data_IF_062193291126
#
_entry.id   IF_062193291126
#
_cell.length_a   1.000
_cell.length_b   1.000
_cell.length_c   1.000
_cell.angle_alpha   90.00
_cell.angle_beta   90.00
_cell.angle_gamma   90.00
#
_symmetry.space_group_name_H-M   'P 1'
#
loop_
_entity.id
_entity.type
_entity.pdbx_description
1 polymer ?
#
# COMPACT_ATOMS: atom_id res chain seq x y z
N UNK A 1 -0.54 36.31 -13.25
CA UNK A 1 0.26 36.21 -12.57
C UNK A 1 0.65 34.55 -12.74
N UNK A 2 2.23 34.03 -13.70
CA UNK A 2 2.73 33.10 -14.25
C UNK A 2 2.29 32.18 -12.99
N UNK A 3 1.69 30.86 -12.62
CA UNK A 3 1.85 29.73 -11.71
C UNK A 3 3.31 29.30 -12.60
N UNK A 4 4.06 29.07 -11.41
CA UNK A 4 5.46 28.37 -11.58
C UNK A 4 4.57 26.84 -11.51
N UNK A 5 4.90 26.58 -13.28
CA UNK A 5 4.28 25.34 -13.97
C UNK A 5 5.40 24.23 -13.29
N UNK A 6 5.39 23.13 -12.72
CA UNK A 6 6.82 22.30 -12.98
C UNK A 6 6.44 21.89 -14.71
N UNK A 7 7.23 21.41 -14.69
CA UNK A 7 7.26 20.76 -15.96
C UNK A 7 6.86 19.29 -16.24
N UNK A 8 5.99 19.13 -17.54
CA UNK A 8 6.11 17.41 -17.68
C UNK A 8 7.26 16.18 -17.31
N UNK A 9 8.58 17.11 -17.90
CA UNK A 9 9.67 16.23 -17.65
C UNK A 9 10.58 16.88 -16.82
N UNK A 10 10.39 17.25 -15.57
CA UNK A 10 10.45 17.64 -14.59
C UNK A 10 10.03 16.77 -13.57
N UNK A 11 8.67 16.58 -13.55
CA UNK A 11 8.16 15.92 -12.48
C UNK A 11 8.40 14.23 -13.09
N UNK A 12 8.51 13.71 -14.15
CA UNK A 12 9.08 12.33 -14.47
C UNK A 12 10.35 12.24 -14.19
N UNK A 13 11.19 13.13 -14.61
CA UNK A 13 12.69 13.24 -13.64
C UNK A 13 12.69 12.97 -12.37
N UNK A 14 11.87 13.84 -11.84
CA UNK A 14 12.04 13.54 -10.33
C UNK A 14 11.52 12.31 -9.78
N UNK A 15 10.47 11.47 -10.60
CA UNK A 15 9.73 10.72 -10.14
C UNK A 15 10.39 9.29 -10.35
N UNK A 16 11.79 9.19 -11.34
CA UNK A 16 12.26 8.14 -11.83
C UNK A 16 13.61 8.18 -11.02
N UNK A 17 14.56 9.42 -10.36
CA UNK A 17 14.77 9.52 -9.65
C UNK A 17 14.54 9.38 -8.19
N UNK A 18 13.61 9.58 -7.80
CA UNK A 18 13.12 8.84 -6.21
C UNK A 18 12.91 7.07 -6.48
N UNK A 19 12.57 6.68 -7.53
CA UNK A 19 12.13 5.48 -7.75
C UNK A 19 13.68 4.54 -7.65
N UNK A 20 14.45 4.92 -8.46
CA UNK A 20 15.72 4.28 -8.78
C UNK A 20 16.44 4.92 -6.75
N UNK A 21 16.14 5.75 -6.00
CA UNK A 21 16.88 6.19 -5.24
C UNK A 21 16.53 5.51 -3.82
N UNK A 22 15.22 5.00 -4.10
CA UNK A 22 14.43 4.02 -2.96
C UNK A 22 15.14 2.48 -3.33
N UNK A 23 15.59 2.11 -4.34
CA UNK A 23 16.13 1.07 -4.63
C UNK A 23 17.31 0.79 -4.15
N UNK A 24 18.15 2.01 -4.59
CA UNK A 24 19.50 1.85 -4.27
C UNK A 24 19.79 2.14 -2.85
N UNK A 25 19.40 2.96 -2.55
CA UNK A 25 19.41 2.91 -0.44
C UNK A 25 19.31 1.93 0.77
N UNK A 26 18.41 0.81 -0.21
CA UNK A 26 18.25 -0.59 0.56
C UNK A 26 19.61 -1.21 0.54
N UNK A 27 20.41 -1.24 -0.46
CA UNK A 27 21.66 -1.79 -0.65
C UNK A 27 22.81 -0.86 -0.12
N UNK A 28 22.73 0.55 0.08
CA UNK A 28 23.82 1.00 0.46
C UNK A 28 24.69 0.63 1.76
N UNK A 29 23.70 0.44 2.97
CA UNK A 29 24.80 -0.55 3.60
C UNK A 29 25.79 -1.58 3.16
N UNK A 30 25.19 -2.06 1.90
CA UNK A 30 26.43 -3.34 2.02
C UNK A 30 27.43 -2.92 0.95
N UNK A 31 26.40 -1.92 -0.01
CA UNK A 31 27.66 -1.78 -1.62
C UNK A 31 28.25 -0.15 -1.26
N UNK A 32 27.88 0.42 -0.57
CA UNK A 32 28.50 2.12 -0.57
C UNK A 32 29.14 2.62 0.78
N UNK A 33 28.26 1.98 2.49
CA UNK A 33 29.36 2.29 3.30
C UNK A 33 30.08 1.01 3.47
N UNK A 34 30.27 -0.38 2.65
CA UNK A 34 30.79 -1.32 3.14
C UNK A 34 30.68 -1.84 4.63
N UNK A 35 29.22 -2.04 4.92
CA UNK A 35 29.34 -2.29 6.79
C UNK A 35 29.75 -3.64 6.38
N UNK A 36 30.11 -4.37 8.05
CA UNK A 36 30.18 -5.66 7.97
C UNK A 36 28.88 -6.41 7.76
N UNK A 37 28.87 -7.54 7.60
CA UNK A 37 27.74 -8.32 7.15
C UNK A 37 26.78 -8.26 8.74
N UNK A 38 25.69 -7.96 8.69
CA UNK A 38 24.76 -8.11 9.27
C UNK A 38 25.00 -9.44 10.06
N UNK A 39 25.04 -8.68 11.86
CA UNK A 39 25.07 -10.27 12.56
C UNK A 39 23.96 -10.94 12.82
N UNK A 40 22.93 -10.57 12.55
CA UNK A 40 21.24 -11.52 12.37
C UNK A 40 20.23 -11.25 11.64
N UNK A 41 19.44 -11.43 11.42
CA UNK A 41 18.42 -11.10 10.38
C UNK A 41 17.60 -9.86 10.52
N UNK A 42 17.36 -10.22 12.01
CA UNK A 42 16.85 -8.53 12.27
C UNK A 42 17.98 -7.59 12.04
N UNK A 43 19.22 -7.45 12.46
CA UNK A 43 19.99 -6.59 11.92
C UNK A 43 20.01 -6.09 10.71
N UNK A 44 19.98 -6.83 9.59
CA UNK A 44 19.80 -6.76 8.36
C UNK A 44 18.80 -6.19 8.19
N UNK A 45 17.21 -6.27 8.65
CA UNK A 45 15.95 -5.88 8.59
C UNK A 45 16.23 -4.38 8.77
N UNK A 46 16.88 -3.71 10.15
CA UNK A 46 16.39 -2.69 10.58
C UNK A 46 17.25 -1.95 9.74
N UNK A 47 18.47 -2.50 9.67
CA UNK A 47 19.52 -1.49 8.34
C UNK A 47 18.48 -0.77 7.26
N UNK A 48 17.82 -1.97 6.94
CA UNK A 48 16.70 -1.52 5.47
C UNK A 48 15.54 -0.58 5.94
N UNK A 49 15.29 -1.23 6.99
CA UNK A 49 14.31 0.01 7.50
C UNK A 49 14.79 1.35 7.82
N UNK A 50 15.57 1.92 8.36
CA UNK A 50 16.52 3.06 8.20
C UNK A 50 16.88 3.62 6.77
N UNK A 51 17.51 2.81 6.06
CA UNK A 51 17.98 3.19 4.72
C UNK A 51 15.90 3.86 4.13
N UNK A 52 14.91 3.00 4.23
CA UNK A 52 13.83 3.56 3.49
C UNK A 52 13.49 4.62 4.39
N UNK A 53 13.12 4.84 5.45
CA UNK A 53 13.11 6.08 6.18
C UNK A 53 13.59 6.96 5.66
N UNK A 54 15.14 6.72 5.42
CA UNK A 54 16.06 8.06 5.21
C UNK A 54 15.68 8.38 4.02
N UNK A 55 15.14 7.22 2.55
CA UNK A 55 14.97 7.79 1.63
C UNK A 55 13.59 8.58 1.51
N UNK A 56 12.33 8.10 2.01
CA UNK A 56 11.36 8.60 2.35
C UNK A 56 11.36 10.03 2.66
N UNK A 57 12.07 10.40 3.69
CA UNK A 57 12.52 12.01 4.04
C UNK A 57 13.04 12.79 2.96
N UNK A 58 13.99 12.20 2.60
CA UNK A 58 14.93 12.56 1.37
C UNK A 58 13.68 13.27 0.13
N UNK A 59 12.79 11.90 -0.56
CA UNK A 59 11.88 12.12 -1.18
C UNK A 59 10.63 12.99 -1.02
N UNK A 60 10.52 13.76 0.49
CA UNK A 60 9.32 14.58 0.77
C UNK A 60 10.45 16.04 0.94
N UNK A 61 11.91 15.64 0.88
CA UNK A 61 12.10 16.84 0.87
C UNK A 61 12.56 17.21 -0.39
N UNK A 62 12.67 16.66 -1.42
CA UNK A 62 12.87 17.10 -2.75
C UNK A 62 11.23 17.51 -3.60
N UNK A 63 10.46 16.59 -3.28
CA UNK A 63 9.09 17.15 -3.31
C UNK A 63 8.50 18.40 -3.12
N UNK A 64 8.99 19.24 -1.47
CA UNK A 64 8.51 19.86 -1.34
C UNK A 64 9.54 21.09 -2.10
N UNK A 65 10.72 20.72 -2.62
CA UNK A 65 11.12 21.75 -2.95
C UNK A 65 10.93 22.07 -4.59
N UNK A 66 10.60 21.01 -5.08
CA UNK A 66 9.86 20.83 -6.94
C UNK A 66 8.44 21.76 -6.78
N UNK A 67 7.83 21.28 -5.85
CA UNK A 67 6.29 21.48 -5.92
C UNK A 67 6.29 23.36 -5.43
N UNK A 68 5.15 23.59 -6.88
CA UNK A 68 5.27 25.14 -6.69
C UNK A 68 4.57 25.83 -5.43
N UNK A 69 5.05 25.74 -4.07
CA UNK A 69 4.35 26.30 -2.68
C UNK A 69 4.86 27.17 -2.84
N UNK A 70 4.05 28.48 -2.31
CA UNK A 70 4.10 29.84 -2.29
C UNK A 70 4.52 29.90 -0.83
N UNK A 71 3.99 29.09 0.42
CA UNK A 71 4.36 29.35 1.85
C UNK A 71 4.66 28.13 2.37
N UNK A 72 6.00 27.73 2.69
CA UNK A 72 6.73 26.46 3.24
C UNK A 72 5.56 26.43 4.61
N UNK A 73 4.82 26.59 4.84
CA UNK A 73 4.38 26.24 6.06
C UNK A 73 4.06 24.63 6.45
N UNK A 74 3.69 23.63 7.30
CA UNK A 74 4.16 22.84 7.61
C UNK A 74 2.80 22.07 7.16
N UNK A 75 1.82 22.54 7.93
CA UNK A 75 0.55 22.23 7.56
C UNK A 75 -0.14 22.23 6.16
N UNK A 76 0.51 23.08 5.09
CA UNK A 76 0.34 23.23 3.79
C UNK A 76 0.95 21.90 3.57
N UNK A 77 2.24 22.22 3.62
CA UNK A 77 3.08 20.44 2.96
C UNK A 77 2.98 19.33 3.42
N UNK A 78 2.34 19.25 4.67
CA UNK A 78 1.19 17.90 4.99
C UNK A 78 -0.24 17.64 4.03
N UNK A 79 -0.92 18.88 3.96
CA UNK A 79 -1.96 18.75 3.43
C UNK A 79 -1.79 18.33 1.66
N UNK A 80 -0.87 19.25 0.99
CA UNK A 80 -0.32 18.40 -0.50
C UNK A 80 0.45 16.45 -0.29
N UNK A 81 0.90 16.61 0.66
CA UNK A 81 0.82 15.27 1.16
C UNK A 81 -0.12 13.66 1.43
N UNK A 82 -1.38 14.44 1.42
CA UNK A 82 -2.24 14.08 2.17
C UNK A 82 -2.37 13.66 3.50
N UNK A 83 -1.70 14.03 3.88
CA UNK A 83 -1.72 13.95 5.62
C UNK A 83 -2.32 14.67 6.50
N UNK A 84 -3.50 14.94 6.99
CA UNK A 84 -4.76 15.23 7.21
C UNK A 84 -5.45 14.99 8.19
N UNK A 85 -6.28 15.53 9.52
CA UNK A 85 -6.87 14.63 10.29
C UNK A 85 -8.46 14.87 9.96
N UNK A 86 -9.24 15.43 9.17
CA UNK A 86 -9.98 15.74 8.75
C UNK A 86 -10.81 14.20 8.17
N UNK A 87 -12.11 13.98 8.75
CA UNK A 87 -12.31 12.41 8.11
C UNK A 87 -11.59 11.23 7.77
N UNK A 88 -10.74 11.51 8.76
CA UNK A 88 -9.82 9.94 9.20
C UNK A 88 -10.46 8.85 9.08
N UNK A 89 -11.38 8.89 9.71
CA UNK A 89 -12.49 7.53 10.03
C UNK A 89 -13.04 7.32 8.30
N UNK A 90 -13.93 8.19 7.54
CA UNK A 90 -13.85 7.63 6.25
C UNK A 90 -13.00 7.50 5.38
N UNK A 91 -11.86 8.12 5.39
CA UNK A 91 -10.62 7.95 5.25
C UNK A 91 -9.66 6.53 5.30
N UNK A 92 -10.26 5.41 6.31
CA UNK A 92 -10.29 4.60 6.87
C UNK A 92 -11.28 3.33 6.48
N UNK A 93 -12.02 3.77 6.85
CA UNK A 93 -13.36 2.38 6.74
C UNK A 93 -13.68 2.03 5.05
N UNK A 94 -13.93 3.35 4.64
CA UNK A 94 -14.35 3.10 3.42
C UNK A 94 -13.34 2.51 2.40
N UNK A 95 -12.23 2.98 2.17
CA UNK A 95 -11.01 1.86 1.62
C UNK A 95 -10.66 0.26 2.01
N UNK A 96 -10.79 0.65 3.10
CA UNK A 96 -10.73 -0.97 3.94
C UNK A 96 -11.79 -1.39 3.64
N UNK A 97 -12.85 -1.43 3.60
CA UNK A 97 -14.90 -2.14 3.25
C UNK A 97 -14.39 -2.68 1.79
N UNK A 98 -14.28 -1.30 0.50
CA UNK A 98 -13.79 -1.68 -0.87
C UNK A 98 -12.72 -2.68 -0.91
N UNK A 99 -11.33 -2.58 -0.50
CA UNK A 99 -10.43 -3.73 -0.27
C UNK A 99 -10.94 -4.93 0.42
N UNK A 100 -11.61 -4.92 1.09
CA UNK A 100 -12.43 -6.42 1.63
C UNK A 100 -13.31 -7.08 0.84
N UNK A 101 -14.02 -6.12 -0.22
CA UNK A 101 -15.12 -7.02 -1.33
C UNK A 101 -14.09 -7.57 -2.23
N UNK A 102 -12.92 -7.34 -2.75
CA UNK A 102 -12.10 -7.87 -3.55
C UNK A 102 -11.76 -8.91 -2.84
N UNK A 103 -11.52 -9.15 -1.55
CA UNK A 103 -10.80 -10.35 -0.82
C UNK A 103 -11.97 -11.27 -0.17
N UNK A 104 -13.17 -11.16 -0.49
CA UNK A 104 -14.65 -11.80 -0.39
C UNK A 104 -14.29 -13.40 -0.16
N UNK A 105 -13.72 -14.00 -1.12
CA UNK A 105 -13.66 -15.29 -1.14
C UNK A 105 -12.36 -15.74 -0.59
N UNK A 106 -11.19 -15.21 -0.05
CA UNK A 106 -10.70 -15.20 0.88
C UNK A 106 -10.66 -15.34 2.56
N UNK A 107 -11.38 -13.85 2.58
CA UNK A 107 -12.05 -14.14 3.53
C UNK A 107 -12.87 -15.31 4.08
N UNK A 108 -13.91 -15.77 3.14
CA UNK A 108 -15.23 -16.82 3.67
C UNK A 108 -13.98 -17.59 3.71
N UNK A 109 -13.30 -18.26 3.11
CA UNK A 109 -12.45 -19.23 2.88
C UNK A 109 -11.27 -19.39 4.52
N UNK A 110 -10.92 -18.47 4.97
CA UNK A 110 -9.80 -18.34 5.92
C UNK A 110 -11.42 -18.20 7.36
N UNK A 111 -12.47 -18.36 6.86
CA UNK A 111 -13.78 -18.07 8.01
C UNK A 111 -14.25 -19.39 8.27
N UNK A 112 -13.95 -20.36 7.22
CA UNK A 112 -14.63 -22.12 7.16
C UNK A 112 -13.36 -22.46 7.86
N UNK A 113 -12.36 -22.27 7.22
CA UNK A 113 -10.84 -23.20 8.43
C UNK A 113 -10.83 -22.18 9.88
N UNK A 114 -11.28 -21.75 10.37
CA UNK A 114 -11.41 -21.14 11.26
C UNK A 114 -12.82 -21.98 12.02
N UNK A 115 -13.63 -22.33 11.40
CA UNK A 115 -15.34 -22.57 12.13
C UNK A 115 -14.60 -24.01 11.99
N UNK A 116 -13.72 -24.69 11.16
CA UNK A 116 -13.64 -25.98 11.45
C UNK A 116 -12.85 -26.05 12.93
N UNK A 117 -11.52 -25.59 12.75
CA UNK A 117 -10.85 -25.56 13.74
C UNK A 117 -11.48 -25.22 15.10
N UNK A 118 -12.30 -24.18 15.24
CA UNK A 118 -13.46 -24.03 16.48
C UNK A 118 -14.06 -25.58 16.53
N UNK A 119 -14.70 -26.22 15.64
CA UNK A 119 -15.53 -27.18 15.80
C UNK A 119 -14.65 -28.80 16.38
N UNK A 120 -13.48 -28.75 15.92
CA UNK A 120 -12.50 -29.51 16.37
C UNK A 120 -12.25 -29.17 18.15
N UNK A 121 -11.86 -28.43 18.16
CA UNK A 121 -11.79 -27.90 19.66
C UNK A 121 -13.10 -28.38 20.23
N UNK A 122 -14.34 -27.68 20.20
CA UNK A 122 -15.64 -28.04 20.95
C UNK A 122 -15.92 -29.58 21.26
N UNK A 123 -15.99 -29.89 20.08
CA UNK A 123 -15.83 -31.61 20.65
C UNK A 123 -14.79 -32.50 21.10
N UNK A 124 -13.39 -31.80 21.99
CA UNK A 124 -13.39 -32.00 22.90
C UNK A 124 -13.38 -31.72 24.16
N UNK A 125 -14.39 -30.47 24.45
CA UNK A 125 -14.33 -29.87 25.69
C UNK A 125 -15.96 -29.32 26.19
N UNK A 126 -15.98 -30.61 27.34
CA UNK A 126 -17.77 -30.32 27.91
C UNK A 126 -18.17 -29.12 28.40
N UNK A 127 -18.09 -27.74 28.09
CA UNK A 127 -17.91 -26.66 28.96
C UNK A 127 -18.01 -25.15 27.80
N UNK A 128 -19.37 -24.97 27.28
CA UNK A 128 -19.25 -23.37 26.43
C UNK A 128 -19.54 -22.58 26.98
N UNK A 129 -19.04 -21.47 27.35
CA UNK A 129 -19.81 -19.94 26.59
C UNK A 129 -18.27 -19.08 27.39
N UNK A 130 -17.30 -18.83 28.74
CA UNK A 130 -16.72 -18.26 29.48
C UNK A 130 -15.33 -18.58 28.51
N UNK A 131 -15.14 -19.91 28.77
CA UNK A 131 -13.57 -20.27 28.26
C UNK A 131 -13.46 -20.29 26.66
N UNK A 132 -14.30 -20.17 26.06
CA UNK A 132 -14.56 -19.58 24.50
C UNK A 132 -14.22 -18.42 23.98
N UNK A 133 -14.13 -17.19 24.86
CA UNK A 133 -13.98 -15.90 24.62
C UNK A 133 -12.54 -15.91 25.17
N UNK A 134 -12.49 -16.23 26.16
CA UNK A 134 -10.69 -16.58 27.20
C UNK A 134 -9.57 -16.79 25.77
N UNK A 135 -10.23 -18.02 25.14
CA UNK A 135 -9.00 -18.70 24.25
C UNK A 135 -9.68 -17.94 22.84
N UNK A 136 -9.91 -17.14 22.72
CA UNK A 136 -10.57 -16.10 21.26
C UNK A 136 -9.71 -15.21 21.99
N UNK A 137 -9.73 -14.46 23.08
CA UNK A 137 -8.92 -13.27 23.69
C UNK A 137 -7.44 -13.33 23.92
N UNK A 138 -6.97 -14.84 24.05
CA UNK A 138 -5.61 -15.28 23.99
C UNK A 138 -4.99 -15.88 22.22
N UNK A 139 -5.87 -15.90 21.69
CA UNK A 139 -5.15 -15.91 20.19
C UNK A 139 -5.23 -14.71 19.21
N UNK A 140 -6.30 -13.54 19.90
CA UNK A 140 -5.76 -12.02 19.37
C UNK A 140 -5.09 -11.42 20.54
N UNK A 141 -4.67 -11.82 21.29
CA UNK A 141 -3.21 -11.35 22.26
C UNK A 141 -1.93 -11.76 21.91
N UNK A 142 -2.19 -13.46 21.38
CA UNK A 142 -0.78 -13.68 20.91
C UNK A 142 -0.83 -13.54 19.39
N UNK A 143 -1.69 -13.06 18.50
CA UNK A 143 -1.15 -12.27 17.10
C UNK A 143 -1.04 -11.27 17.45
N UNK A 144 -1.52 -10.29 18.31
CA UNK A 144 -0.88 -9.10 18.41
C UNK A 144 0.48 -9.14 18.88
N UNK A 145 0.72 -9.74 19.81
CA UNK A 145 2.69 -9.85 20.55
C UNK A 145 3.50 -10.78 19.34
N UNK A 146 2.71 -11.69 18.66
CA UNK A 146 3.45 -12.28 17.41
C UNK A 146 4.01 -10.61 16.76
N UNK A 147 2.99 -10.26 16.07
CA UNK A 147 3.06 -9.10 15.64
C UNK A 147 4.09 -7.76 16.22
N UNK A 148 4.06 -7.53 17.27
CA UNK A 148 4.89 -6.37 17.85
C UNK A 148 6.30 -7.00 18.54
N UNK A 149 6.67 -8.19 17.98
CA UNK A 149 7.59 -9.07 18.70
C UNK A 149 8.34 -9.62 16.85
N UNK A 150 7.94 -9.76 15.51
CA UNK A 150 8.22 -9.96 14.65
C UNK A 150 8.52 -8.78 13.59
N UNK A 151 9.52 -8.68 13.44
CA UNK A 151 10.53 -8.16 12.46
C UNK A 151 10.05 -7.96 11.59
N UNK A 152 9.55 -8.91 10.57
CA UNK A 152 9.09 -9.44 9.51
C UNK A 152 7.46 -8.79 9.36
N UNK A 153 6.35 -8.64 10.87
CA UNK A 153 5.10 -8.25 10.66
C UNK A 153 5.61 -6.49 10.48
N UNK A 154 6.65 -6.20 11.54
CA UNK A 154 6.69 -4.66 11.21
C UNK A 154 7.15 -4.38 9.68
N UNK A 155 7.70 -4.89 8.94
CA UNK A 155 8.50 -4.77 7.72
C UNK A 155 6.46 -5.13 6.62
N UNK A 156 5.77 -5.98 7.31
CA UNK A 156 4.63 -5.91 6.60
C UNK A 156 3.63 -4.99 6.79
N UNK A 157 3.40 -4.34 7.65
CA UNK A 157 1.86 -3.91 7.99
C UNK A 157 2.44 -2.80 8.88
N UNK A 158 3.58 -2.13 8.69
CA UNK A 158 4.29 -0.51 9.01
C UNK A 158 4.86 0.09 7.97
N UNK A 159 6.18 -0.91 8.50
CA UNK A 159 7.66 0.33 7.83
C UNK A 159 7.68 0.22 6.35
N UNK A 160 6.83 -1.00 5.47
CA UNK A 160 6.52 -0.96 3.62
C UNK A 160 6.01 -0.58 3.09
N UNK A 161 4.54 -0.33 4.05
CA UNK A 161 3.23 0.48 3.67
C UNK A 161 3.66 1.54 3.58
N UNK A 162 4.30 2.07 4.69
CA UNK A 162 4.19 3.62 5.02
C UNK A 162 5.04 4.18 4.45
N UNK A 163 6.39 3.72 3.92
CA UNK A 163 7.44 4.24 3.33
C UNK A 163 7.41 4.52 1.51
N UNK A 164 6.60 3.37 1.43
CA UNK A 164 6.18 3.04 -0.12
C UNK A 164 4.95 4.05 -0.42
N UNK A 165 3.75 4.14 0.33
CA UNK A 165 2.84 4.76 0.18
C UNK A 165 3.48 6.45 -0.27
N UNK A 166 4.42 6.52 1.16
CA UNK A 166 4.63 8.12 1.16
C UNK A 166 5.42 8.55 0.03
N UNK A 167 5.82 7.62 -0.42
CA UNK A 167 7.25 8.22 -1.97
C UNK A 167 6.35 7.78 -2.88
N UNK A 168 5.59 6.83 -2.97
CA UNK A 168 5.47 6.56 -4.36
C UNK A 168 4.02 7.28 -4.43
N UNK A 169 2.95 7.59 -3.58
CA UNK A 169 1.59 8.43 -3.41
C UNK A 169 2.04 9.33 -2.97
N UNK A 170 2.25 10.07 -1.92
CA UNK A 170 1.86 11.72 -1.69
C UNK A 170 3.39 12.36 -2.16
N UNK A 171 4.07 11.44 -2.38
CA UNK A 171 5.85 12.63 -3.43
C UNK A 171 5.28 12.62 -4.92
N UNK A 172 4.77 11.62 -6.03
CA UNK A 172 5.10 11.34 -7.03
C UNK A 172 3.54 11.92 -7.40
N UNK A 173 2.72 11.92 -6.74
CA UNK A 173 1.39 12.33 -7.46
C UNK A 173 1.04 13.52 -7.29
N UNK A 174 1.51 14.32 -6.53
CA UNK A 174 1.23 15.41 -6.32
C UNK A 174 2.10 16.27 -7.75
N UNK A 175 3.90 15.95 -8.06
CA UNK A 175 4.52 15.93 -8.53
C UNK A 175 3.81 15.81 -9.92
N UNK A 176 3.26 14.98 -10.01
CA UNK A 176 2.46 14.68 -11.68
C UNK A 176 1.60 15.40 -11.75
N UNK A 177 0.87 15.55 -11.13
CA UNK A 177 -0.54 16.44 -10.92
C UNK A 177 -0.23 17.52 -11.23
N UNK A 178 0.65 18.29 -10.74
CA UNK A 178 1.29 20.01 -10.99
C UNK A 178 2.24 20.03 -12.21
N UNK A 179 2.84 18.67 -12.69
CA UNK A 179 3.47 18.88 -13.73
C UNK A 179 2.25 18.72 -15.36
N UNK A 180 1.10 19.14 -14.89
CA UNK A 180 -0.41 18.99 -15.85
C UNK A 180 -0.43 17.78 -16.66
N UNK A 181 -0.11 16.49 -15.86
CA UNK A 181 -0.77 15.36 -16.34
C UNK A 181 -2.05 15.16 -15.36
N UNK A 182 -2.98 14.70 -16.25
CA UNK A 182 -4.42 14.18 -16.14
C UNK A 182 -4.42 12.77 -15.10
N UNK A 183 -5.63 13.82 -14.19
CA UNK A 183 -5.54 12.42 -13.02
C UNK A 183 -5.86 10.77 -13.52
N UNK A 184 -6.23 10.63 -14.24
CA UNK A 184 -6.32 9.20 -15.23
C UNK A 184 -5.01 8.50 -15.80
N UNK A 185 -4.10 9.47 -16.22
CA UNK A 185 -2.92 9.22 -16.58
C UNK A 185 -2.13 9.14 -15.58
N UNK A 186 -2.22 9.70 -14.29
CA UNK A 186 -1.12 9.96 -13.03
C UNK A 186 -1.54 8.18 -12.33
N UNK A 187 -2.93 7.58 -12.29
CA UNK A 187 -3.26 6.86 -11.77
C UNK A 187 -2.46 5.14 -12.34
N UNK A 188 -2.43 5.45 -13.65
CA UNK A 188 -1.88 4.17 -14.76
C UNK A 188 -0.20 4.64 -14.63
N UNK A 189 0.69 6.03 -14.36
CA UNK A 189 1.59 5.95 -14.76
C UNK A 189 2.49 5.63 -13.52
N UNK A 190 1.77 6.17 -12.41
CA UNK A 190 2.35 5.83 -10.85
C UNK A 190 2.81 4.59 -10.49
N UNK A 191 1.82 3.75 -10.82
CA UNK A 191 2.47 2.27 -10.44
C UNK A 191 3.30 1.37 -11.48
N UNK A 192 3.60 2.09 -12.28
CA UNK A 192 4.66 1.82 -13.22
C UNK A 192 6.09 1.68 -12.61
N UNK A 193 5.89 2.97 -11.44
CA UNK A 193 7.44 3.59 -10.89
C UNK A 193 7.40 2.57 -9.67
N UNK A 194 6.27 2.08 -8.98
CA UNK A 194 5.81 1.45 -7.68
C UNK A 194 6.71 0.10 -7.91
N UNK A 195 6.26 -0.62 -9.42
CA UNK A 195 6.93 -1.87 -10.26
C UNK A 195 7.88 -2.36 -10.43
N UNK A 196 8.53 -0.95 -10.95
CA UNK A 196 10.09 -1.03 -10.85
C UNK A 196 10.69 -0.77 -9.68
N UNK A 197 10.10 -0.44 -8.72
CA UNK A 197 10.97 -0.68 -7.67
C UNK A 197 11.35 -1.86 -6.97
N UNK A 198 10.07 -2.75 -7.26
CA UNK A 198 9.92 -3.94 -6.90
C UNK A 198 10.81 -5.53 -8.13
N UNK A 199 11.14 -4.59 -9.30
CA UNK A 199 12.39 -5.87 -9.88
C UNK A 199 13.28 -5.81 -8.91
N UNK A 200 13.76 -5.35 -8.19
CA UNK A 200 14.68 -5.49 -7.03
C UNK A 200 15.12 -6.87 -6.77
N UNK A 201 13.82 -6.52 -6.43
CA UNK A 201 13.17 -8.55 -5.47
C UNK A 201 13.62 -9.78 -6.49
N UNK A 202 12.93 -9.12 -7.67
CA UNK A 202 12.96 -10.44 -8.83
C UNK A 202 14.97 -10.30 -9.19
N UNK A 203 16.06 -9.81 -9.11
CA UNK A 203 17.15 -10.11 -9.50
C UNK A 203 17.66 -10.45 -8.26
N UNK A 204 17.26 -10.21 -6.75
CA UNK A 204 17.35 -11.30 -5.87
C UNK A 204 17.23 -12.67 -5.77
N UNK A 205 16.38 -12.90 -6.33
CA UNK A 205 15.92 -14.85 -6.73
C UNK A 205 16.58 -15.01 -7.73
N UNK A 206 16.86 -14.67 -8.68
CA UNK A 206 17.37 -15.01 -9.19
C UNK A 206 18.87 -14.85 -9.64
N UNK A 207 19.40 -14.51 -8.69
CA UNK A 207 21.02 -14.44 -8.48
C UNK A 207 21.15 -15.50 -7.08
N UNK A 208 20.40 -16.16 -6.79
CA UNK A 208 20.27 -16.75 -5.22
C UNK A 208 19.87 -18.40 -5.76
N UNK A 209 19.26 -19.09 -6.92
CA UNK A 209 18.83 -20.21 -6.91
C UNK A 209 18.65 -20.61 -8.64
N UNK A 210 18.99 -21.85 -8.38
CA UNK A 210 19.31 -22.55 -10.16
C UNK A 210 17.46 -22.98 -10.38
N UNK A 211 16.61 -22.22 -10.11
CA UNK A 211 15.22 -22.27 -11.06
C UNK A 211 15.09 -21.97 -12.95
N UNK A 212 14.28 -22.94 -13.05
CA UNK A 212 14.06 -22.72 -14.47
C UNK A 212 13.53 -21.64 -14.68
N UNK A 213 14.34 -20.96 -16.02
CA UNK A 213 13.64 -19.54 -16.54
C UNK A 213 12.15 -19.08 -16.34
N UNK A 214 11.41 -20.04 -16.81
CA UNK A 214 10.38 -20.00 -17.35
C UNK A 214 9.59 -19.70 -16.06
N UNK A 215 10.00 -20.61 -14.62
CA UNK A 215 8.36 -20.65 -13.82
C UNK A 215 9.01 -19.24 -12.89
N UNK A 216 10.03 -19.05 -13.01
CA UNK A 216 10.42 -17.73 -12.31
C UNK A 216 10.12 -16.21 -12.61
N UNK A 217 9.68 -16.53 -14.09
CA UNK A 217 9.77 -15.03 -14.90
C UNK A 217 8.32 -15.76 -14.92
N UNK A 218 7.56 -16.69 -14.71
CA UNK A 218 5.84 -16.33 -14.55
C UNK A 218 5.57 -16.03 -13.50
N UNK A 219 6.08 -16.30 -12.44
CA UNK A 219 5.86 -15.99 -10.58
C UNK A 219 6.02 -14.80 -10.53
N UNK A 220 7.59 -14.33 -10.89
CA UNK A 220 7.50 -12.31 -10.54
C UNK A 220 6.48 -11.76 -11.66
N UNK A 221 6.62 -12.34 -12.82
CA UNK A 221 5.49 -11.50 -14.20
C UNK A 221 4.15 -11.21 -13.45
N UNK A 222 3.15 -12.92 -12.17
CA UNK A 222 2.32 -12.61 -11.69
C UNK A 222 2.32 -11.39 -10.26
N UNK A 223 3.93 -11.67 -9.60
CA UNK A 223 3.80 -10.74 -8.34
C UNK A 223 3.87 -9.01 -9.01
N UNK A 224 4.59 -8.68 -10.43
CA UNK A 224 4.95 -7.30 -10.61
C UNK A 224 2.90 -6.85 -11.43
N UNK A 225 2.36 -8.01 -11.93
CA UNK A 225 1.04 -7.33 -12.30
C UNK A 225 0.08 -6.92 -11.22
N UNK A 226 0.39 -7.93 -10.38
CA UNK A 226 -0.46 -7.38 -8.99
C UNK A 226 -0.13 -6.26 -8.72
N UNK A 227 1.03 -5.72 -8.55
CA UNK A 227 2.06 -4.63 -7.52
C UNK A 227 1.24 -3.65 -8.73
N UNK A 228 1.19 -3.97 -10.05
CA UNK A 228 0.67 -2.75 -11.18
C UNK A 228 -0.86 -2.20 -10.51
N UNK A 229 -1.58 -3.80 -10.45
CA UNK A 229 -2.99 -3.42 -10.51
C UNK A 229 -3.31 -2.86 -8.75
N UNK A 230 -2.73 -3.26 -8.13
CA UNK A 230 -2.82 -2.70 -6.45
C UNK A 230 -2.25 -1.01 -6.37
N UNK A 231 -0.88 -0.96 -6.53
CA UNK A 231 -0.57 0.38 -7.00
C UNK A 231 -1.91 1.00 -7.94
N UNK A 232 -2.12 1.15 -8.83
CA UNK A 232 -3.57 1.92 -9.67
C UNK A 232 -4.65 2.02 -8.91
N UNK A 233 -5.09 0.96 -7.96
CA UNK A 233 -5.79 1.51 -6.81
C UNK A 233 -5.27 1.86 -5.86
N UNK A 234 -4.75 1.73 -5.70
CA UNK A 234 -3.52 3.23 -4.14
C UNK A 234 -3.69 4.53 -4.99
N UNK A 235 -3.55 4.74 -6.13
CA UNK A 235 -3.19 5.89 -6.87
C UNK A 235 -4.88 6.52 -6.88
N UNK A 236 -5.43 5.75 -6.92
CA UNK A 236 -6.98 6.02 -7.99
C UNK A 236 -7.27 6.53 -6.14
N UNK A 237 -7.29 6.06 -4.73
CA UNK A 237 -7.63 6.19 -3.74
C UNK A 237 -6.99 7.95 -3.15
N UNK A 238 -5.92 7.82 -3.28
CA UNK A 238 -4.95 9.00 -3.22
C UNK A 238 -5.96 10.04 -3.91
N UNK A 239 -5.80 10.32 -5.47
CA UNK A 239 -6.31 11.09 -6.01
C UNK A 239 -7.79 11.20 -5.60
N UNK A 240 -8.76 10.54 -5.65
CA UNK A 240 -10.14 10.33 -4.72
C UNK A 240 -10.47 11.29 -3.37
N UNK A 241 -10.00 10.48 -2.64
CA UNK A 241 -9.84 11.15 -1.67
C UNK A 241 -9.50 12.49 -0.82
N UNK A 242 -7.78 12.34 -1.62
CA UNK A 242 -6.76 13.01 -0.89
C UNK A 242 -5.96 13.25 0.42
N UNK A 243 -6.54 12.11 0.44
CA UNK A 243 -5.80 11.18 1.98
C UNK A 243 -4.94 10.24 1.52
N UNK A 244 -3.59 10.71 2.51
CA UNK A 244 -2.63 9.31 2.27
C UNK A 244 -2.97 8.14 3.17
N UNK A 245 -3.88 8.25 3.92
CA UNK A 245 -4.33 7.18 4.79
C UNK A 245 -5.25 5.95 4.37
N UNK A 246 -6.25 6.38 3.33
CA UNK A 246 -6.58 5.78 2.26
C UNK A 246 -5.73 4.53 1.73
N UNK A 247 -4.88 4.75 1.07
CA UNK A 247 -4.02 3.96 0.20
C UNK A 247 -3.35 3.19 1.22
N UNK A 248 -2.95 3.89 2.64
CA UNK A 248 -2.21 3.20 3.32
C UNK A 248 -2.73 2.11 3.99
N UNK A 249 -4.60 2.47 4.48
CA UNK A 249 -5.07 1.12 5.21
C UNK A 249 -5.37 -0.17 4.14
N UNK A 250 -5.58 0.66 3.01
CA UNK A 250 -5.84 -0.60 1.49
C UNK A 250 -4.04 -1.75 1.91
N UNK A 251 -3.49 -0.72 1.35
CA UNK A 251 -2.08 -1.27 1.65
C UNK A 251 -2.21 -2.67 3.03
N UNK A 252 -2.05 -2.16 4.18
CA UNK A 252 -1.91 -2.99 5.09
C UNK A 252 -2.94 -4.24 5.17
N UNK A 253 -4.25 -3.91 4.64
CA UNK A 253 -5.08 -4.63 4.51
C UNK A 253 -4.75 -6.36 3.26
N UNK A 254 -4.19 -5.74 2.14
CA UNK A 254 -3.77 -6.65 1.35
C UNK A 254 -2.41 -7.51 1.69
N UNK A 255 -1.56 -6.21 2.36
CA UNK A 255 -0.20 -7.06 3.05
C UNK A 255 -0.75 -8.47 3.99
N UNK A 256 -1.76 -8.21 4.76
CA UNK A 256 -1.98 -9.43 5.69
C UNK A 256 -3.41 -10.32 4.93
N UNK A 257 -3.54 -9.99 3.99
CA UNK A 257 -4.78 -10.99 3.49
C UNK A 257 -3.74 -12.04 2.04
N UNK A 258 -2.43 -11.23 1.77
CA UNK A 258 -2.06 -11.59 0.36
C UNK A 258 -2.54 -11.65 -0.62
N UNK A 259 -2.27 -12.35 -1.47
CA UNK A 259 -3.20 -12.57 -2.88
C UNK A 259 -4.44 -13.33 -2.28
N UNK A 260 -6.15 -12.82 -3.29
CA UNK A 260 -7.03 -12.83 -3.21
C UNK A 260 -7.06 -13.86 -4.15
N UNK A 261 -7.91 -14.88 -3.12
CA UNK A 261 -8.47 -16.37 -3.76
C UNK A 261 -9.41 -16.40 -4.74
N UNK A 262 -9.25 -16.35 -6.17
CA UNK A 262 -10.11 -15.98 -6.98
C UNK A 262 -10.90 -17.36 -6.95
N UNK A 263 -10.52 -18.44 -7.03
CA UNK A 263 -11.30 -20.07 -7.08
C UNK A 263 -10.49 -20.75 -6.67
N UNK A 264 -11.54 -21.87 -5.65
CA UNK A 264 -11.53 -23.05 -4.83
C UNK A 264 -12.24 -24.20 -5.76
N UNK A 265 -11.42 -25.29 -6.22
CA UNK A 265 -12.22 -26.65 -6.82
C UNK A 265 -13.03 -27.24 -5.73
N UNK A 266 -12.40 -26.66 -3.99
CA UNK A 266 -12.75 -27.67 -3.29
C UNK A 266 -14.70 -27.49 -2.64
N UNK A 267 -14.32 -25.72 -2.52
CA UNK A 267 -15.43 -24.96 -2.26
C UNK A 267 -16.19 -23.84 -2.66
N UNK A 268 -17.52 -24.18 -3.55
CA UNK A 268 -18.17 -23.68 -4.45
C UNK A 268 -18.71 -22.05 -3.75
N UNK A 269 -18.87 -22.40 -2.62
CA UNK A 269 -19.15 -20.94 -1.50
C UNK A 269 -17.80 -19.95 -1.58
N UNK A 270 -16.72 -20.20 -2.29
CA UNK A 270 -15.38 -19.25 -2.28
C UNK A 270 -15.69 -18.44 -3.22
N UNK A 271 -16.36 -18.98 -4.58
CA UNK A 271 -16.16 -18.40 -5.96
C UNK A 271 -16.87 -17.73 -5.65
N UNK A 272 -18.19 -18.22 -5.37
CA UNK A 272 -19.46 -16.92 -5.06
C UNK A 272 -19.37 -16.12 -4.56
N UNK A 273 -18.43 -16.61 -3.44
CA UNK A 273 -18.36 -14.84 -2.25
C UNK A 273 -17.36 -14.08 -2.92
N UNK A 274 -15.95 -14.72 -4.01
CA UNK A 274 -15.64 -13.83 -4.59
C UNK A 274 -16.02 -13.07 -5.64
N UNK A 275 -17.22 -13.35 -6.80
CA UNK A 275 -17.64 -13.05 -7.31
C UNK A 275 -18.86 -11.94 -7.15
N UNK A 276 -19.27 -11.86 -6.16
CA UNK A 276 -20.83 -11.33 -5.26
C UNK A 276 -19.84 -10.28 -4.64
N UNK A 277 -18.13 -10.14 -4.08
CA UNK A 277 -17.42 -9.13 -3.68
C UNK A 277 -17.04 -8.92 -4.85
N UNK A 278 -16.92 -9.11 -6.26
CA UNK A 278 -16.72 -8.03 -7.25
C UNK A 278 -17.20 -7.55 -7.44
N UNK A 279 -18.31 -8.00 -8.03
CA UNK A 279 -19.57 -6.85 -8.78
C UNK A 279 -19.91 -5.64 -7.21
N UNK A 280 -19.57 -6.24 -5.62
CA UNK A 280 -19.82 -5.25 -5.25
C UNK A 280 -18.85 -3.74 -4.87
N UNK A 281 -17.43 -4.63 -5.44
CA UNK A 281 -16.71 -3.80 -5.52
C UNK A 281 -16.77 -3.10 -6.76
N UNK A 282 -16.93 -3.22 -7.62
CA UNK A 282 -17.16 -2.18 -8.82
C UNK A 282 -18.14 -1.57 -9.04
N UNK A 283 -19.48 -1.78 -8.21
CA UNK A 283 -20.69 -1.11 -7.95
C UNK A 283 -20.14 0.23 -6.66
N UNK A 284 -20.03 -0.03 -5.98
CA UNK A 284 -19.34 0.66 -4.85
C UNK A 284 -17.90 1.55 -4.96
N UNK A 285 -17.21 1.18 -6.09
CA UNK A 285 -15.72 2.19 -6.41
C UNK A 285 -16.17 3.43 -6.20
N UNK A 286 -17.22 4.21 -7.08
CA UNK A 286 -17.22 5.62 -7.47
C UNK A 286 -18.24 6.16 -6.17
N UNK A 287 -19.42 5.17 -5.76
CA UNK A 287 -19.81 5.90 -4.50
C UNK A 287 -19.39 6.00 -3.40
N UNK A 288 -18.48 4.82 -2.63
CA UNK A 288 -17.62 5.43 -1.56
C UNK A 288 -16.60 6.21 -1.79
N UNK A 289 -15.97 6.64 -2.85
CA UNK A 289 -14.55 7.25 -3.20
C UNK A 289 -15.47 8.94 -3.76
N UNK A 290 -16.77 9.46 -3.68
CA UNK A 290 -17.26 10.56 -3.58
C UNK A 290 -16.26 11.54 -2.86
N UNK A 291 -15.32 12.24 -3.42
CA UNK A 291 -14.65 13.86 -2.54
C UNK A 291 -15.44 14.49 -1.45
N UNK A 292 -16.83 14.66 -1.81
CA UNK A 292 -17.71 15.12 -0.37
C UNK A 292 -17.68 14.01 0.55
N UNK A 293 -17.13 13.00 0.37
CA UNK A 293 -17.23 12.60 2.27
C UNK A 293 -15.71 12.54 2.99
N UNK A 294 -14.65 13.01 2.28
CA UNK A 294 -13.47 13.01 2.29
C UNK A 294 -12.61 14.46 2.82
N UNK A 295 -13.77 15.41 2.09
CA UNK A 295 -13.14 16.91 2.12
C UNK A 295 -14.19 18.06 2.26
N UNK A 296 -13.69 18.89 3.49
CA UNK A 296 -15.11 19.85 3.37
C UNK A 296 -15.15 21.06 2.26
N UNK A 297 -14.15 21.21 1.41
CA UNK A 297 -14.19 21.67 0.10
C UNK A 297 -13.97 21.23 -1.00
N UNK A 298 -14.87 20.94 -2.25
CA UNK A 298 -14.63 20.61 -3.18
C UNK A 298 -14.02 21.56 -4.51
N UNK A 299 -13.84 22.68 -4.35
CA UNK A 299 -13.97 23.63 -5.35
C UNK A 299 -12.47 24.77 -4.66
N UNK A 300 -11.80 25.50 -6.11
CA UNK A 300 -10.78 26.37 -5.72
C UNK A 300 -9.38 25.76 -5.00
N UNK A 301 -9.60 24.49 -6.29
CA UNK A 301 -8.37 23.37 -5.95
C UNK A 301 -6.95 24.18 -6.66
N UNK A 302 -5.88 23.40 -5.90
CA UNK A 302 -4.22 23.43 -6.19
C UNK A 302 -4.37 22.50 -6.93
N UNK A 303 -3.42 22.54 -8.08
CA UNK A 303 -2.68 21.98 -8.48
C UNK A 303 -2.64 20.03 -8.10
N UNK A 304 -2.38 19.94 -6.67
CA UNK A 304 -2.02 18.47 -6.24
C UNK A 304 -3.55 18.03 -5.87
N UNK A 305 -4.38 18.65 -5.75
CA UNK A 305 -5.54 18.51 -5.48
C UNK A 305 -6.80 17.40 -6.24
N UNK A 306 -5.85 16.46 -6.58
CA UNK A 306 -6.41 15.34 -7.89
C UNK A 306 -8.29 15.02 -7.97
N UNK A 307 -8.64 15.19 -6.40
CA UNK A 307 -10.50 15.20 -6.19
C UNK A 307 -11.41 16.00 -7.14
N UNK A 308 -10.59 17.46 -7.28
CA UNK A 308 -11.18 18.35 -7.64
C UNK A 308 -11.09 18.72 -9.25
N UNK A 309 -10.45 17.77 -10.31
CA UNK A 309 -9.99 17.91 -11.36
C UNK A 309 -10.71 16.45 -12.10
N UNK A 310 -12.02 15.85 -10.60
CA UNK A 310 -12.48 15.16 -11.01
C UNK A 310 -14.19 14.60 -10.46
N UNK A 311 -15.02 15.94 -11.04
CA UNK A 311 -16.32 16.13 -10.92
C UNK A 311 -16.79 16.06 -11.87
#
# INVERSE_FOLDING_TARGET
MEEEVVSKGTAVVACTAMTLSYVAILYAPTLILRLPRPPSFNSFMIRRFVCAAISSIVSLLICALILPIRRKEASVLLGVYGIQVDHIWQAVVFPVFLTSLMYAGSLVLKSLVLVESWRDNVNHSEGVSLECIKIIIQKLIASIVSVTSNVLAWRNFVVAPLTEELVFRACMIPLLLCGGFKPYTVIYLCPIFFSLAHLNHLMEFYSKQNYSLVKTSMVVGLQLGYTVIFGSYASFLFIRTGHLIAPLAAHMFCNFMGLPVLFSRRNGMVSIAFVAGMVGFLSLLFPMTRPDLYNYRSNNCKCWHGYCSWS
#
